data_IF_414846120880
#
_entry.id   IF_414846120880
#
_cell.length_a   1.000
_cell.length_b   1.000
_cell.length_c   1.000
_cell.angle_alpha   90.00
_cell.angle_beta   90.00
_cell.angle_gamma   90.00
#
_symmetry.space_group_name_H-M   'P 1'
#
loop_
_entity.id
_entity.type
_entity.pdbx_description
1 polymer ?
#
# COMPACT_ATOMS: atom_id res chain seq x y z
N UNK A 1 -29.75 27.83 43.63
CA UNK A 1 -31.11 28.29 43.40
C UNK A 1 -30.58 28.45 41.54
N UNK A 2 -31.17 27.83 40.74
CA UNK A 2 -31.30 27.96 39.21
C UNK A 2 -31.92 28.71 38.74
N UNK A 3 -31.31 29.91 37.67
CA UNK A 3 -32.12 31.05 36.95
C UNK A 3 -31.20 30.56 35.26
N UNK A 4 -32.17 31.15 34.42
CA UNK A 4 -32.15 30.67 33.01
C UNK A 4 -32.67 31.88 32.36
N UNK A 5 -31.63 32.17 31.23
CA UNK A 5 -31.83 33.41 30.51
C UNK A 5 -32.32 33.13 28.91
N UNK A 6 -33.12 33.77 28.62
CA UNK A 6 -33.95 33.29 26.91
C UNK A 6 -34.52 34.66 26.81
N UNK A 7 -34.93 34.50 24.94
CA UNK A 7 -35.62 35.76 24.76
C UNK A 7 -36.70 35.96 25.28
N UNK A 8 -37.55 35.49 26.12
CA UNK A 8 -38.62 35.53 26.72
C UNK A 8 -38.47 36.13 28.20
N UNK A 9 -37.08 36.23 28.87
CA UNK A 9 -36.60 37.32 29.89
C UNK A 9 -35.89 35.53 30.88
N UNK A 10 -35.93 36.32 32.28
CA UNK A 10 -35.07 35.68 32.85
C UNK A 10 -36.02 34.94 34.25
N UNK A 11 -35.72 33.61 34.11
CA UNK A 11 -36.63 32.78 35.46
C UNK A 11 -35.73 31.83 36.09
N UNK A 12 -36.19 32.07 37.63
CA UNK A 12 -35.90 31.39 38.42
C UNK A 12 -36.88 29.94 38.78
N UNK A 13 -36.18 28.79 38.84
CA UNK A 13 -36.79 27.77 38.97
C UNK A 13 -36.26 26.99 40.36
N UNK A 14 -35.55 28.02 41.48
CA UNK A 14 -35.32 27.51 42.48
C UNK A 14 -34.30 26.51 42.71
N UNK A 15 -35.07 25.93 43.27
CA UNK A 15 -33.98 24.48 43.50
C UNK A 15 -33.85 22.89 42.39
N UNK A 16 -34.76 23.55 41.55
CA UNK A 16 -35.08 22.50 40.17
C UNK A 16 -34.06 22.55 39.08
N UNK A 17 -33.73 22.12 38.55
CA UNK A 17 -32.14 22.37 37.40
C UNK A 17 -33.06 21.86 36.01
N UNK A 18 -34.67 21.91 36.24
CA UNK A 18 -35.26 22.21 35.12
C UNK A 18 -35.39 22.95 34.19
N UNK A 19 -35.10 23.30 33.07
CA UNK A 19 -34.84 24.91 32.29
C UNK A 19 -36.85 24.90 32.06
N UNK A 20 -37.15 25.88 31.74
CA UNK A 20 -38.44 26.49 31.23
C UNK A 20 -38.57 26.02 29.54
N UNK A 21 -39.74 25.62 29.21
CA UNK A 21 -39.91 25.86 27.91
C UNK A 21 -39.48 26.77 27.01
N UNK A 22 -39.64 26.23 25.94
CA UNK A 22 -38.59 27.52 25.22
C UNK A 22 -37.19 27.78 25.23
N UNK A 23 -36.80 27.66 26.46
CA UNK A 23 -35.66 27.80 26.59
C UNK A 23 -34.08 27.10 25.89
N UNK A 24 -34.70 25.76 25.58
CA UNK A 24 -33.46 25.07 24.86
C UNK A 24 -33.31 25.81 23.76
N UNK A 25 -34.85 25.65 22.75
CA UNK A 25 -34.67 25.90 21.19
C UNK A 25 -34.14 27.64 20.91
N UNK A 26 -34.52 28.89 22.16
CA UNK A 26 -33.41 30.13 21.74
C UNK A 26 -32.19 29.94 21.95
N UNK A 27 -31.46 28.51 23.07
CA UNK A 27 -30.60 28.87 23.23
C UNK A 27 -29.41 28.21 22.20
N UNK A 28 -30.09 27.07 21.34
CA UNK A 28 -29.63 26.02 19.83
C UNK A 28 -29.65 27.05 19.37
N UNK A 29 -31.21 28.14 18.45
CA UNK A 29 -31.00 29.47 17.73
C UNK A 29 -30.20 30.22 17.82
N UNK A 30 -29.69 30.78 18.89
CA UNK A 30 -28.29 31.65 18.96
C UNK A 30 -27.22 30.89 18.64
N UNK A 31 -27.18 29.88 18.72
CA UNK A 31 -26.06 28.89 19.16
C UNK A 31 -25.18 29.00 17.77
N UNK A 32 -23.71 28.99 17.07
CA UNK A 32 -22.83 28.79 15.99
C UNK A 32 -23.19 27.48 14.77
N UNK A 33 -24.34 26.57 15.30
CA UNK A 33 -24.53 25.43 14.38
C UNK A 33 -25.89 26.05 13.75
N UNK A 34 -26.40 25.58 12.78
CA UNK A 34 -27.87 24.94 12.31
C UNK A 34 -28.53 23.96 12.39
N UNK A 35 -29.17 23.71 13.23
CA UNK A 35 -30.34 22.67 14.23
C UNK A 35 -31.51 22.32 13.37
N UNK A 36 -31.18 21.01 12.81
CA UNK A 36 -32.95 20.78 12.61
C UNK A 36 -33.81 20.11 13.91
N UNK A 37 -34.97 19.97 13.89
CA UNK A 37 -35.44 19.59 14.69
C UNK A 37 -36.44 18.32 14.23
N UNK A 38 -36.54 17.21 14.67
CA UNK A 38 -37.57 16.35 14.44
C UNK A 38 -38.04 15.72 15.94
N UNK A 39 -39.13 15.07 15.97
CA UNK A 39 -39.48 14.23 17.03
C UNK A 39 -39.92 12.67 17.07
N UNK A 40 -39.01 11.92 17.16
CA UNK A 40 -38.65 10.83 17.21
C UNK A 40 -39.51 10.33 18.48
N UNK A 41 -40.58 8.92 18.19
CA UNK A 41 -40.91 8.06 19.51
C UNK A 41 -41.82 9.18 20.36
N UNK A 42 -41.70 10.41 20.59
CA UNK A 42 -42.24 11.52 21.21
C UNK A 42 -41.25 12.16 21.66
N UNK A 43 -39.62 12.12 21.66
CA UNK A 43 -38.51 12.96 22.04
C UNK A 43 -38.54 13.74 21.07
N UNK A 44 -38.15 15.13 21.62
CA UNK A 44 -37.78 15.93 20.86
C UNK A 44 -36.06 15.99 21.06
N UNK A 45 -35.87 15.74 19.45
CA UNK A 45 -34.23 15.53 19.04
C UNK A 45 -34.05 16.59 18.13
N UNK A 46 -32.90 17.54 18.66
CA UNK A 46 -31.87 18.41 17.73
C UNK A 46 -30.47 17.86 17.09
N UNK A 47 -30.41 18.22 15.75
CA UNK A 47 -29.18 17.79 15.08
C UNK A 47 -28.57 19.14 14.53
N UNK A 48 -26.68 18.83 14.21
CA UNK A 48 -26.66 20.02 13.97
C UNK A 48 -25.50 18.99 12.76
N UNK A 49 -25.13 19.30 11.62
CA UNK A 49 -24.72 18.23 10.41
C UNK A 49 -25.80 17.43 9.48
N UNK A 50 -24.95 16.54 9.34
CA UNK A 50 -25.25 15.15 8.66
C UNK A 50 -25.27 13.80 9.37
N UNK A 51 -26.44 13.84 10.06
CA UNK A 51 -26.24 13.30 11.17
C UNK A 51 -28.08 12.92 11.47
N UNK A 52 -28.43 11.39 11.92
CA UNK A 52 -29.67 10.85 11.90
C UNK A 52 -30.14 11.45 13.10
N UNK A 53 -31.24 11.98 13.26
CA UNK A 53 -31.90 12.11 15.00
C UNK A 53 -32.36 10.80 15.43
N UNK A 54 -32.44 9.82 14.43
CA UNK A 54 -33.28 8.93 15.22
C UNK A 54 -31.70 7.81 15.71
N UNK A 55 -30.70 7.72 14.86
CA UNK A 55 -29.30 7.32 14.86
C UNK A 55 -28.47 8.07 16.29
N UNK A 56 -28.90 9.38 16.74
CA UNK A 56 -28.50 9.89 17.78
C UNK A 56 -29.38 9.38 19.02
N UNK A 57 -30.75 9.23 18.89
CA UNK A 57 -31.40 8.79 19.97
C UNK A 57 -31.27 7.29 19.99
N UNK A 58 -31.48 6.60 19.40
CA UNK A 58 -30.75 5.32 19.80
C UNK A 58 -29.01 4.80 20.44
N UNK A 59 -28.50 5.83 20.11
CA UNK A 59 -27.08 5.42 20.55
C UNK A 59 -26.26 4.57 19.42
N UNK A 60 -26.81 4.42 18.09
CA UNK A 60 -26.45 3.66 16.83
C UNK A 60 -24.87 4.56 16.72
N UNK A 61 -23.81 3.79 16.92
CA UNK A 61 -22.73 5.02 16.26
C UNK A 61 -22.71 4.89 14.78
N UNK A 62 -22.23 6.22 14.44
CA UNK A 62 -21.14 6.54 13.14
C UNK A 62 -19.95 6.54 12.47
N UNK A 63 -19.31 6.54 11.39
CA UNK A 63 -18.04 7.05 11.11
C UNK A 63 -17.98 8.28 11.01
N UNK A 64 -19.03 9.17 10.54
CA UNK A 64 -18.69 10.78 11.07
C UNK A 64 -18.67 11.05 12.41
N UNK A 65 -19.43 9.74 12.80
CA UNK A 65 -19.80 10.51 14.47
C UNK A 65 -20.16 11.45 15.19
N UNK A 66 -20.61 11.57 16.22
CA UNK A 66 -21.24 12.81 17.26
C UNK A 66 -21.14 12.90 18.55
N UNK A 67 -21.38 14.18 18.64
CA UNK A 67 -21.40 14.47 20.60
C UNK A 67 -22.88 14.38 20.69
N UNK A 68 -23.21 14.09 21.72
CA UNK A 68 -24.67 14.00 22.41
C UNK A 68 -24.84 14.36 23.33
N UNK A 69 -25.98 15.04 23.53
CA UNK A 69 -26.45 16.05 24.86
C UNK A 69 -27.97 15.39 25.24
N UNK A 70 -28.39 14.58 26.52
CA UNK A 70 -29.27 14.25 27.07
C UNK A 70 -29.45 15.06 28.07
N UNK A 71 -30.42 16.04 27.60
CA UNK A 71 -31.01 16.89 28.80
C UNK A 71 -31.95 15.89 30.06
N UNK A 72 -32.26 16.35 31.07
CA UNK A 72 -32.65 15.61 32.12
C UNK A 72 -34.22 15.67 31.96
N UNK A 73 -34.27 16.63 31.23
CA UNK A 73 -35.94 17.37 31.01
C UNK A 73 -36.61 16.46 29.87
N UNK A 74 -36.08 15.54 29.19
CA UNK A 74 -36.33 14.96 27.88
C UNK A 74 -35.57 15.33 26.17
N UNK A 75 -35.73 16.43 25.94
CA UNK A 75 -34.91 16.51 24.85
C UNK A 75 -33.40 16.22 24.46
N UNK A 76 -33.22 15.98 23.36
CA UNK A 76 -31.74 14.90 23.18
C UNK A 76 -31.10 16.35 21.71
N UNK A 77 -29.87 16.61 21.90
CA UNK A 77 -28.61 17.15 21.00
C UNK A 77 -27.96 16.77 20.65
N UNK A 78 -28.28 16.38 18.86
CA UNK A 78 -26.87 15.72 18.59
C UNK A 78 -26.09 16.67 17.62
N UNK A 79 -24.39 16.78 17.64
CA UNK A 79 -23.80 17.40 17.24
C UNK A 79 -22.58 16.61 16.12
N UNK A 80 -23.00 16.77 15.30
CA UNK A 80 -22.16 16.01 14.27
C UNK A 80 -20.56 16.37 14.56
N UNK A 81 -19.43 15.62 14.70
CA UNK A 81 -17.86 15.69 15.52
C UNK A 81 -17.40 16.78 14.48
N UNK A 82 -17.48 16.54 12.81
CA UNK A 82 -16.94 17.40 11.97
C UNK A 82 -17.11 18.93 12.20
N UNK A 83 -18.45 19.37 12.59
CA UNK A 83 -19.18 20.13 12.26
C UNK A 83 -18.40 21.12 14.04
N UNK A 84 -18.10 20.02 15.06
CA UNK A 84 -17.62 20.95 16.03
C UNK A 84 -15.94 21.66 15.92
N UNK A 85 -15.51 21.50 14.90
CA UNK A 85 -13.92 21.66 14.23
C UNK A 85 -14.05 23.18 13.66
N UNK A 86 -15.31 23.43 13.08
CA UNK A 86 -15.60 24.96 12.51
C UNK A 86 -15.39 25.91 13.31
N UNK A 87 -14.85 25.91 14.36
CA UNK A 87 -14.27 27.22 15.03
C UNK A 87 -13.63 28.30 14.68
N UNK A 88 -14.18 29.45 13.97
CA UNK A 88 -13.61 30.47 13.62
C UNK A 88 -13.17 31.11 15.32
N UNK A 89 -11.49 32.02 15.06
CA UNK A 89 -10.66 32.33 16.30
C UNK A 89 -11.89 33.08 17.87
N UNK A 90 -13.21 33.66 17.01
CA UNK A 90 -14.08 34.74 17.95
C UNK A 90 -15.01 34.19 18.19
N UNK A 91 -15.58 32.72 18.37
CA UNK A 91 -16.48 31.58 19.06
C UNK A 91 -16.37 31.07 19.70
N UNK A 92 -17.17 31.20 21.41
CA UNK A 92 -17.33 30.50 21.93
C UNK A 92 -17.41 28.97 21.82
N UNK A 93 -16.88 28.05 22.59
CA UNK A 93 -17.65 26.71 22.59
C UNK A 93 -18.64 26.72 23.05
N UNK A 94 -19.62 25.59 22.59
CA UNK A 94 -20.97 24.79 22.38
C UNK A 94 -20.82 25.26 23.89
N UNK A 95 -20.51 24.30 25.20
CA UNK A 95 -21.09 23.90 26.17
C UNK A 95 -20.68 25.26 27.11
N UNK A 96 -19.59 26.63 26.76
CA UNK A 96 -19.92 27.48 27.05
C UNK A 96 -20.93 28.58 26.46
N UNK A 97 -21.24 28.37 25.12
CA UNK A 97 -22.36 29.14 25.19
C UNK A 97 -24.11 28.82 25.91
N UNK A 98 -24.24 27.42 26.27
CA UNK A 98 -25.20 26.56 26.66
C UNK A 98 -24.98 27.15 28.71
N UNK A 99 -23.65 27.14 28.96
CA UNK A 99 -23.81 27.16 30.17
C UNK A 99 -24.03 28.93 30.72
N UNK A 100 -23.83 29.36 29.56
CA UNK A 100 -23.55 31.23 29.62
C UNK A 100 -25.11 31.47 30.18
N UNK A 101 -26.07 30.89 29.79
CA UNK A 101 -27.68 31.13 29.53
C UNK A 101 -28.24 30.55 31.10
N UNK A 102 -27.67 30.03 32.24
CA UNK A 102 -27.85 29.38 33.10
C UNK A 102 -26.99 29.76 34.40
N UNK A 103 -27.37 30.13 35.60
CA UNK A 103 -26.70 30.42 36.82
C UNK A 103 -27.64 29.41 37.92
N UNK A 104 -26.30 28.83 38.69
CA UNK A 104 -25.13 28.90 38.31
C UNK A 104 -24.96 27.67 36.89
N UNK A 105 -23.53 27.66 36.61
CA UNK A 105 -23.62 27.65 35.36
C UNK A 105 -23.13 26.16 35.19
N UNK A 106 -23.54 25.39 36.27
CA UNK A 106 -23.36 23.50 35.75
C UNK A 106 -24.44 22.73 35.21
N UNK A 107 -23.55 22.82 34.04
CA UNK A 107 -24.43 21.84 33.06
C UNK A 107 -25.03 20.48 33.47
N UNK A 108 -23.64 19.66 34.48
CA UNK A 108 -23.88 18.37 35.00
C UNK A 108 -25.19 18.39 35.55
N UNK A 109 -25.64 19.25 36.00
CA UNK A 109 -27.22 19.59 36.93
C UNK A 109 -28.36 19.32 35.71
N UNK A 110 -28.73 19.47 34.68
CA UNK A 110 -28.98 19.87 33.19
C UNK A 110 -29.24 18.96 32.19
N UNK A 111 -27.83 18.37 31.90
CA UNK A 111 -27.37 17.06 30.84
C UNK A 111 -26.57 16.38 31.25
N UNK A 112 -26.74 15.51 30.75
CA UNK A 112 -25.54 14.14 30.67
C UNK A 112 -25.17 13.73 29.21
N UNK A 113 -23.59 14.42 28.95
CA UNK A 113 -22.71 14.59 27.62
C UNK A 113 -22.42 12.90 27.54
N UNK A 114 -22.65 12.80 26.22
CA UNK A 114 -21.69 11.32 25.77
C UNK A 114 -20.68 11.13 23.86
N UNK A 115 -20.36 10.59 23.65
CA UNK A 115 -19.84 10.87 21.95
C UNK A 115 -20.13 9.46 21.69
N UNK A 116 -20.30 9.24 20.33
CA UNK A 116 -20.12 8.51 20.00
C UNK A 116 -19.44 7.98 18.04
N UNK A 117 -18.57 7.07 17.80
CA UNK A 117 -17.68 7.13 17.00
C UNK A 117 -17.31 5.84 16.68
N UNK A 118 -17.12 5.20 15.22
CA UNK A 118 -16.61 4.34 15.24
C UNK A 118 -15.86 3.98 13.76
N UNK A 119 -14.43 3.40 13.50
CA UNK A 119 -13.90 3.74 12.79
C UNK A 119 -14.62 2.78 11.54
N UNK A 120 -14.09 3.46 10.00
CA UNK A 120 -14.57 2.43 8.54
C UNK A 120 -14.22 0.94 8.94
N UNK A 121 -15.19 0.24 8.36
CA UNK A 121 -14.86 -1.21 8.17
C UNK A 121 -15.71 -1.63 9.46
N UNK A 122 -15.29 -0.96 10.70
CA UNK A 122 -16.07 -1.51 11.89
C UNK A 122 -17.65 -1.96 11.71
N UNK A 123 -17.76 -3.15 12.38
CA UNK A 123 -19.01 -3.77 12.12
C UNK A 123 -20.15 -2.91 12.73
N UNK A 124 -21.15 -2.40 12.83
CA UNK A 124 -21.64 -1.44 13.92
C UNK A 124 -22.55 -2.20 14.81
N UNK A 125 -22.80 -3.73 14.74
CA UNK A 125 -23.38 -4.80 15.51
C UNK A 125 -22.59 -4.96 16.51
N UNK A 126 -20.96 -4.86 16.56
CA UNK A 126 -19.99 -5.03 17.59
C UNK A 126 -19.66 -3.74 18.32
N UNK A 127 -19.91 -4.33 20.06
CA UNK A 127 -19.06 -3.01 20.80
C UNK A 127 -17.87 -2.78 20.44
N UNK A 128 -17.41 -1.44 21.36
CA UNK A 128 -15.81 -0.85 21.00
C UNK A 128 -15.77 -1.52 21.93
N UNK A 129 -14.38 -2.13 22.31
CA UNK A 129 -13.69 -2.11 23.69
C UNK A 129 -13.76 -1.06 24.48
N UNK A 130 -13.99 -1.21 26.00
CA UNK A 130 -14.19 -0.90 27.02
C UNK A 130 -12.89 0.46 26.99
N UNK A 131 -11.89 0.34 26.86
CA UNK A 131 -10.99 1.26 26.94
C UNK A 131 -11.49 2.14 26.15
N UNK A 132 -12.45 2.09 25.06
CA UNK A 132 -12.46 3.09 23.97
C UNK A 132 -13.69 4.04 24.86
N UNK A 133 -14.52 3.01 24.92
CA UNK A 133 -15.70 3.99 25.60
C UNK A 133 -15.09 5.02 27.19
N UNK A 134 -14.48 4.35 27.55
CA UNK A 134 -13.66 5.20 29.05
C UNK A 134 -12.71 6.26 28.16
N UNK A 135 -12.09 6.28 27.03
CA UNK A 135 -11.27 7.47 26.51
C UNK A 135 -12.07 8.24 26.17
N UNK A 136 -13.27 8.15 25.28
CA UNK A 136 -14.58 9.15 25.21
C UNK A 136 -15.31 9.79 26.44
N UNK A 137 -15.85 8.84 27.07
CA UNK A 137 -16.56 9.72 28.77
C UNK A 137 -15.37 10.38 29.07
N UNK A 138 -13.70 10.48 29.16
CA UNK A 138 -12.97 11.63 29.34
C UNK A 138 -12.60 12.85 28.81
N UNK A 139 -13.06 12.37 27.37
CA UNK A 139 -12.82 13.62 26.53
C UNK A 139 -13.91 14.35 26.32
N UNK A 140 -15.34 13.72 26.81
CA UNK A 140 -16.22 14.28 26.50
C UNK A 140 -16.53 15.39 28.31
N UNK A 141 -16.21 14.39 28.80
CA UNK A 141 -15.99 15.15 30.69
C UNK A 141 -14.96 16.39 30.58
N UNK A 142 -13.69 16.25 29.86
CA UNK A 142 -12.94 17.41 29.63
C UNK A 142 -13.48 18.36 28.90
N UNK A 143 -13.62 18.08 27.52
CA UNK A 143 -14.72 19.19 26.88
C UNK A 143 -15.92 19.83 27.64
N UNK A 144 -16.62 19.32 28.51
CA UNK A 144 -17.60 19.74 29.26
C UNK A 144 -16.68 20.80 30.60
N UNK A 145 -15.45 20.33 30.75
CA UNK A 145 -14.75 20.94 31.86
C UNK A 145 -14.18 22.21 31.36
N UNK A 146 -14.37 22.23 30.34
CA UNK A 146 -13.63 23.56 29.12
C UNK A 146 -11.55 22.98 29.41
N UNK A 147 -11.41 21.63 29.63
CA UNK A 147 -10.07 21.35 29.68
C UNK A 147 -9.25 20.88 28.25
N UNK A 148 -10.29 20.13 27.70
CA UNK A 148 -10.23 19.96 25.54
C UNK A 148 -11.11 20.93 24.88
N UNK A 149 -10.34 21.62 24.13
CA UNK A 149 -10.49 22.24 23.22
C UNK A 149 -11.34 21.95 22.20
N UNK A 150 -12.55 22.74 22.05
CA UNK A 150 -13.56 22.05 21.15
C UNK A 150 -13.39 21.68 19.82
N UNK A 151 -12.31 22.56 19.03
CA UNK A 151 -12.22 22.49 18.20
C UNK A 151 -10.63 21.48 18.02
N UNK A 152 -10.46 20.45 18.91
CA UNK A 152 -9.77 19.23 18.58
C UNK A 152 -10.29 17.94 19.44
N UNK A 153 -11.35 17.98 19.73
CA UNK A 153 -12.69 16.93 20.51
C UNK A 153 -12.83 16.00 19.25
N UNK A 154 -13.23 16.31 18.09
CA UNK A 154 -13.50 15.24 16.77
C UNK A 154 -12.11 14.03 16.66
N UNK A 155 -10.70 14.66 16.16
CA UNK A 155 -9.37 14.58 16.43
C UNK A 155 -8.96 13.71 17.68
N UNK A 156 -9.60 14.20 18.68
CA UNK A 156 -9.75 13.18 19.95
C UNK A 156 -10.20 12.32 20.22
N UNK A 157 -11.13 12.06 19.95
CA UNK A 157 -12.05 11.11 19.98
C UNK A 157 -11.74 9.97 18.75
N UNK A 158 -11.87 10.31 17.93
CA UNK A 158 -10.87 9.37 16.82
C UNK A 158 -9.71 8.70 16.94
N UNK A 159 -8.73 9.22 18.07
CA UNK A 159 -7.45 9.37 17.93
C UNK A 159 -7.94 7.63 19.56
N UNK A 160 -8.49 8.14 20.91
CA UNK A 160 -9.24 7.48 21.67
C UNK A 160 -9.82 6.29 21.62
N UNK A 161 -10.45 6.31 19.99
CA UNK A 161 -10.84 5.09 20.11
C UNK A 161 -9.97 4.12 19.15
N UNK A 162 -9.42 4.50 18.11
CA UNK A 162 -8.06 3.81 17.45
C UNK A 162 -6.92 3.49 18.32
N UNK A 163 -6.47 3.97 19.21
CA UNK A 163 -5.35 3.72 19.81
C UNK A 163 -6.39 2.45 21.05
N UNK A 164 -7.47 2.33 21.00
CA UNK A 164 -7.91 1.29 22.19
C UNK A 164 -8.00 -0.10 21.56
N UNK A 165 -7.95 -0.13 20.01
CA UNK A 165 -8.16 -0.96 19.11
C UNK A 165 -6.85 -2.24 19.36
N UNK A 166 -7.33 -3.29 19.84
CA UNK A 166 -6.50 -4.12 20.46
C UNK A 166 -6.50 -5.35 19.14
N UNK A 167 -6.66 -5.59 17.97
CA UNK A 167 -6.85 -6.17 16.92
C UNK A 167 -6.83 -6.37 15.56
N UNK A 168 -6.11 -6.47 14.79
CA UNK A 168 -6.73 -6.37 13.00
C UNK A 168 -5.55 -5.27 12.43
N UNK A 169 -5.90 -4.82 11.21
CA UNK A 169 -5.21 -3.76 9.98
C UNK A 169 -6.04 -2.24 10.44
N UNK A 170 -5.56 -1.16 10.39
CA UNK A 170 -6.00 -0.12 10.85
C UNK A 170 -4.86 0.70 9.71
N UNK A 171 -5.54 1.47 8.50
CA UNK A 171 -4.79 1.96 8.14
C UNK A 171 -5.77 3.59 7.85
N UNK A 172 -4.90 4.42 7.88
CA UNK A 172 -5.41 5.94 8.46
C UNK A 172 -6.47 5.52 9.66
N UNK A 173 -7.83 5.99 9.10
CA UNK A 173 -8.93 5.35 10.00
C UNK A 173 -9.86 4.26 9.70
N UNK A 174 -9.15 3.61 8.48
CA UNK A 174 -10.33 2.61 8.26
C UNK A 174 -9.61 1.58 8.86
N UNK A 175 -10.89 0.41 9.92
CA UNK A 175 -10.25 -0.86 10.32
C UNK A 175 -10.87 -1.91 9.29
N UNK A 176 -10.01 -2.86 9.41
CA UNK A 176 -10.39 -4.71 8.88
C UNK A 176 -10.02 -5.48 10.17
N UNK A 177 -10.39 -6.63 10.02
CA UNK A 177 -10.09 -7.67 11.14
C UNK A 177 -8.75 -7.81 10.20
N UNK A 178 -9.27 -8.61 8.97
CA UNK A 178 -7.61 -8.92 8.41
C UNK A 178 -6.93 -10.43 8.40
N UNK A 179 -8.41 -11.00 8.14
CA UNK A 179 -8.33 -12.27 8.45
C UNK A 179 -7.65 -13.11 7.30
N UNK A 180 -7.93 -12.46 6.21
CA UNK A 180 -7.51 -12.57 4.69
C UNK A 180 -6.71 -11.91 3.78
N UNK A 181 -6.21 -12.50 2.35
CA UNK A 181 -5.34 -11.73 1.57
C UNK A 181 -6.62 -10.85 1.28
N UNK A 182 -7.58 -11.08 1.26
CA UNK A 182 -8.57 -10.29 0.41
C UNK A 182 -9.53 -9.18 0.89
N UNK A 183 -9.69 -9.92 2.19
CA UNK A 183 -9.64 -8.29 2.71
C UNK A 183 -9.04 -7.10 3.54
N UNK A 184 -7.73 -7.90 3.55
CA UNK A 184 -6.80 -6.83 3.82
C UNK A 184 -6.41 -6.16 2.16
N UNK A 185 -6.50 -6.96 0.80
CA UNK A 185 -6.64 -6.22 -0.38
C UNK A 185 -8.03 -5.07 -0.44
N UNK A 186 -8.71 -5.28 0.12
CA UNK A 186 -10.21 -4.35 0.29
C UNK A 186 -9.78 -3.25 1.07
N UNK A 187 -8.98 -3.43 2.15
CA UNK A 187 -8.51 -2.01 2.72
C UNK A 187 -7.62 -1.31 1.82
N UNK A 188 -6.78 -2.14 1.36
CA UNK A 188 -5.92 -1.49 0.47
C UNK A 188 -6.01 -0.73 -1.00
N UNK A 189 -7.74 -0.95 -1.22
CA UNK A 189 -7.90 -0.11 -2.64
C UNK A 189 -8.01 1.40 -2.61
N UNK A 190 -7.69 2.01 -1.76
CA UNK A 190 -7.84 3.87 -1.75
C UNK A 190 -6.14 4.02 -1.57
N UNK A 191 -5.48 3.02 -0.98
CA UNK A 191 -3.90 3.41 -1.78
C UNK A 191 -3.50 3.47 -3.03
N UNK A 192 -2.47 3.68 -2.89
CA UNK A 192 -1.35 3.89 -4.24
C UNK A 192 -0.95 3.14 -4.10
N UNK A 193 -0.56 2.22 -5.32
CA UNK A 193 0.50 0.70 -6.11
C UNK A 193 -0.82 0.21 -6.70
N UNK A 194 0.05 -0.70 -7.33
CA UNK A 194 -0.50 -2.00 -8.83
C UNK A 194 -1.08 -2.73 -7.91
N UNK A 195 -1.70 -3.62 -8.42
CA UNK A 195 -2.36 -5.02 -7.78
C UNK A 195 -1.04 -6.03 -7.18
N UNK A 196 0.41 -6.28 -7.86
CA UNK A 196 0.97 -6.69 -7.52
C UNK A 196 1.59 -6.22 -6.28
N UNK A 197 1.87 -4.67 -5.94
CA UNK A 197 2.04 -4.05 -4.74
C UNK A 197 1.35 -4.38 -3.78
N UNK A 198 0.10 -4.19 -3.74
CA UNK A 198 -0.79 -4.22 -2.87
C UNK A 198 -0.99 -5.91 -2.44
N UNK A 199 -0.74 -6.68 -3.52
CA UNK A 199 -0.96 -8.35 -3.70
C UNK A 199 0.28 -9.12 -2.17
N UNK A 200 1.54 -8.49 -2.35
CA UNK A 200 2.62 -8.58 -1.76
C UNK A 200 2.24 -7.75 -0.49
N UNK A 201 1.84 -6.47 -0.66
CA UNK A 201 2.02 -5.97 1.08
C UNK A 201 0.88 -6.63 2.02
N UNK A 202 -0.17 -7.07 1.02
CA UNK A 202 -1.88 -7.79 2.27
C UNK A 202 -0.40 -9.13 2.50
N UNK A 203 0.03 -9.71 1.98
CA UNK A 203 1.12 -10.56 2.74
C UNK A 203 1.74 -10.74 3.58
N UNK A 204 2.43 -9.27 3.77
CA UNK A 204 3.06 -9.03 5.07
C UNK A 204 2.54 -8.31 5.96
N UNK A 205 1.05 -7.66 5.80
CA UNK A 205 0.08 -7.14 6.78
C UNK A 205 -0.10 -8.51 7.78
N UNK A 206 -0.58 -9.74 6.77
CA UNK A 206 -1.53 -10.37 7.08
C UNK A 206 -0.75 -11.86 8.57
N UNK A 207 0.86 -11.83 7.83
CA UNK A 207 2.09 -12.29 8.57
C UNK A 207 2.31 -11.61 9.93
N UNK A 208 2.67 -10.49 9.41
CA UNK A 208 2.47 -9.44 10.85
C UNK A 208 1.42 -9.57 11.53
N UNK A 209 0.45 -9.40 11.36
CA UNK A 209 -0.64 -9.70 12.54
C UNK A 209 -0.78 -10.93 12.93
N UNK A 210 -0.40 -12.02 12.60
CA UNK A 210 -0.32 -13.53 12.91
C UNK A 210 0.56 -13.79 13.83
N UNK A 211 2.09 -13.22 13.50
CA UNK A 211 2.65 -13.52 14.40
C UNK A 211 3.81 -12.63 15.39
N UNK A 212 3.38 -11.35 15.02
CA UNK A 212 3.76 -10.61 15.88
C UNK A 212 3.00 -10.44 17.43
N UNK A 213 4.06 -10.41 18.33
CA UNK A 213 3.83 -10.42 19.52
C UNK A 213 2.95 -9.66 20.64
N UNK A 214 3.49 -7.92 19.73
CA UNK A 214 2.99 -6.82 20.20
C UNK A 214 2.39 -6.17 18.94
N UNK A 215 1.61 -4.91 19.35
CA UNK A 215 1.10 -4.28 17.97
C UNK A 215 1.76 -3.26 17.17
N UNK A 216 2.12 -2.72 15.97
CA UNK A 216 2.82 -2.47 15.27
C UNK A 216 2.10 -1.16 15.15
N UNK A 217 2.66 -0.08 14.96
CA UNK A 217 2.94 1.36 14.08
C UNK A 217 3.59 1.71 13.20
N UNK A 218 3.32 2.07 12.12
CA UNK A 218 4.41 2.60 11.11
C UNK A 218 3.94 3.93 11.01
N UNK A 219 4.43 5.19 11.32
CA UNK A 219 4.82 5.98 10.74
C UNK A 219 4.92 6.36 9.45
N UNK A 220 4.35 8.05 9.22
CA UNK A 220 4.66 8.39 7.87
C UNK A 220 6.16 8.74 7.09
N UNK A 221 6.95 8.40 7.90
CA UNK A 221 8.31 8.26 7.35
C UNK A 221 8.83 6.82 7.27
N UNK A 222 7.87 5.83 7.83
CA UNK A 222 8.03 4.37 7.31
C UNK A 222 9.18 4.03 8.59
N UNK A 223 8.91 4.68 10.12
CA UNK A 223 9.22 4.11 11.53
C UNK A 223 8.54 3.24 11.88
N UNK A 224 9.26 2.19 12.44
CA UNK A 224 8.01 1.35 13.71
C UNK A 224 8.23 1.93 15.32
N UNK A 225 6.94 1.85 15.92
CA UNK A 225 6.54 2.17 16.72
C UNK A 225 5.81 0.86 17.60
N UNK A 226 6.05 0.77 18.85
CA UNK A 226 5.12 -0.77 19.31
C UNK A 226 3.71 -0.21 19.99
N UNK A 227 3.48 -1.08 20.15
CA UNK A 227 2.07 -0.27 20.45
C UNK A 227 1.14 -1.45 21.13
N UNK A 228 0.44 -1.72 22.64
CA UNK A 228 -0.84 -2.36 23.34
C UNK A 228 -1.21 -2.72 22.29
N UNK A 229 -1.42 -4.40 22.48
CA UNK A 229 -2.35 -5.49 21.28
C UNK A 229 -1.58 -6.10 20.52
N UNK A 230 -2.39 -6.51 19.25
CA UNK A 230 -1.78 -7.05 18.07
C UNK A 230 -1.92 -6.59 16.47
N UNK A 231 -2.47 -5.64 17.08
CA UNK A 231 -2.96 -4.75 15.61
C UNK A 231 -2.05 -3.81 15.04
N UNK A 232 -1.92 -4.09 13.63
CA UNK A 232 -0.83 -3.47 12.96
C UNK A 232 -1.73 -2.24 12.24
N UNK A 233 -0.98 -0.65 12.63
CA UNK A 233 -1.36 0.47 12.28
C UNK A 233 -0.88 1.12 10.63
N UNK A 234 -0.88 1.57 10.10
CA UNK A 234 -0.50 2.45 9.14
C UNK A 234 -1.02 3.95 9.29
N UNK A 235 -0.04 4.71 9.28
CA UNK A 235 -0.61 6.06 9.91
C UNK A 235 -0.71 6.55 8.76
N UNK A 236 -2.18 8.15 8.33
CA UNK A 236 -2.49 8.32 7.53
C UNK A 236 -1.03 9.24 7.10
N UNK A 237 -0.69 8.92 5.82
CA UNK A 237 0.85 9.50 4.90
C UNK A 237 1.45 8.97 4.66
N UNK A 238 1.85 7.38 5.22
CA UNK A 238 2.44 6.43 4.99
C UNK A 238 2.08 5.34 3.81
N UNK A 239 3.06 5.70 2.94
CA UNK A 239 3.42 5.09 1.65
C UNK A 239 2.95 3.28 1.51
N UNK A 240 2.22 2.76 0.86
CA UNK A 240 2.67 1.16 0.69
C UNK A 240 3.79 0.87 1.24
N UNK A 241 5.24 1.49 0.46
CA UNK A 241 6.48 1.26 -0.18
C UNK A 241 7.05 1.29 1.70
N UNK A 242 6.45 2.63 2.60
CA UNK A 242 7.24 2.56 3.33
C UNK A 242 6.77 1.36 4.48
N UNK A 243 5.39 1.27 4.59
CA UNK A 243 4.80 0.33 5.63
C UNK A 243 5.22 -1.17 5.09
N UNK A 244 5.69 -1.41 3.92
CA UNK A 244 6.20 -2.56 3.24
C UNK A 244 7.67 -2.56 4.11
N UNK A 245 8.62 -1.74 3.78
CA UNK A 245 9.73 -1.90 3.97
C UNK A 245 10.11 -1.98 5.72
N UNK A 246 8.96 -0.64 6.80
CA UNK A 246 9.28 -1.25 7.62
C UNK A 246 9.08 -2.62 8.23
N UNK A 247 8.41 -3.67 7.37
CA UNK A 247 7.96 -4.71 7.97
C UNK A 247 8.65 -5.41 7.43
N UNK A 248 9.52 -5.52 6.53
CA UNK A 248 10.20 -6.57 5.31
C UNK A 248 11.34 -7.40 6.09
N UNK A 249 11.68 -6.99 7.24
CA UNK A 249 12.92 -7.54 8.11
C UNK A 249 12.00 -9.22 8.38
N UNK A 250 11.20 -8.63 9.12
CA UNK A 250 10.86 -10.06 9.91
C UNK A 250 9.26 -10.74 9.07
N UNK A 251 8.94 -9.60 8.40
CA UNK A 251 7.76 -10.34 7.46
C UNK A 251 7.63 -10.66 5.92
N UNK A 252 8.60 -10.15 5.49
CA UNK A 252 9.35 -10.15 3.34
C UNK A 252 8.41 -10.91 3.15
N UNK A 253 9.07 -12.32 3.54
CA UNK A 253 9.33 -13.60 2.95
C UNK A 253 7.17 -14.01 2.91
N UNK A 254 6.89 -13.29 3.89
CA UNK A 254 5.37 -13.39 3.56
C UNK A 254 4.99 -12.82 2.36
N UNK A 255 5.03 -11.91 2.41
CA UNK A 255 4.86 -10.99 1.40
C UNK A 255 4.98 -11.39 -0.31
N UNK A 256 6.35 -11.67 -0.51
CA UNK A 256 7.38 -13.04 -1.45
C UNK A 256 6.27 -14.13 -1.93
N UNK A 257 5.72 -14.77 -0.71
CA UNK A 257 4.70 -16.22 -0.92
C UNK A 257 3.52 -15.42 -1.69
N UNK A 258 3.16 -14.49 -1.57
CA UNK A 258 1.96 -14.13 -1.91
C UNK A 258 1.48 -13.94 -3.02
N UNK A 259 2.67 -13.51 -3.71
CA UNK A 259 3.49 -13.10 -5.13
C UNK A 259 3.96 -14.38 -5.66
N UNK A 260 3.89 -15.11 -5.38
CA UNK A 260 3.87 -17.05 -5.84
C UNK A 260 5.75 -16.78 -6.15
N UNK A 261 6.71 -16.27 -5.04
CA UNK A 261 7.77 -16.53 -5.18
C UNK A 261 8.23 -17.19 -3.47
N UNK A 262 8.73 -18.25 -3.38
CA UNK A 262 9.05 -19.10 -2.45
C UNK A 262 10.41 -19.60 -3.24
N UNK A 263 10.92 -20.28 -1.23
CA UNK A 263 12.12 -20.91 -1.36
C UNK A 263 13.26 -20.42 -1.41
N UNK A 264 14.30 -21.37 -2.37
CA UNK A 264 15.53 -20.30 -1.75
C UNK A 264 15.60 -19.13 -2.79
N UNK A 265 15.00 -18.78 -4.10
CA UNK A 265 14.72 -17.64 -5.27
C UNK A 265 13.81 -16.53 -3.93
N UNK A 266 13.00 -16.94 -2.78
CA UNK A 266 12.77 -15.73 -2.01
C UNK A 266 13.49 -15.13 -1.28
N UNK A 267 14.65 -16.16 -0.70
CA UNK A 267 15.67 -16.06 -0.04
C UNK A 267 16.41 -15.08 -0.35
N UNK A 268 17.00 -15.30 -1.70
CA UNK A 268 17.80 -14.19 -2.07
C UNK A 268 17.08 -12.90 -2.53
N UNK A 269 15.78 -12.62 -3.00
CA UNK A 269 15.38 -11.79 -2.98
C UNK A 269 14.85 -10.81 -2.10
N UNK A 270 14.61 -11.16 -0.70
CA UNK A 270 14.55 -11.08 0.52
C UNK A 270 15.42 -9.82 0.84
N UNK A 271 16.86 -11.11 1.18
CA UNK A 271 18.09 -10.16 1.17
C UNK A 271 18.54 -9.02 1.12
N UNK A 272 18.46 -9.61 -0.57
CA UNK A 272 19.08 -8.20 -1.31
C UNK A 272 17.97 -6.76 -0.92
N UNK A 273 16.69 -6.95 -0.89
CA UNK A 273 15.98 -6.13 -0.87
C UNK A 273 15.89 -5.65 0.76
N UNK A 274 16.35 -6.41 1.55
CA UNK A 274 16.75 -5.98 3.25
C UNK A 274 18.10 -5.18 3.49
N UNK A 275 19.26 -5.58 2.55
CA UNK A 275 20.38 -5.15 2.39
C UNK A 275 20.29 -3.57 1.37
N UNK A 276 19.44 -3.30 0.60
CA UNK A 276 19.17 -2.13 -0.34
C UNK A 276 18.26 -1.90 -0.75
N UNK A 277 17.33 -1.22 0.37
CA UNK A 277 15.73 -1.23 -0.09
C UNK A 277 15.45 -0.38 -1.04
N UNK A 278 14.87 -0.85 -2.36
CA UNK A 278 14.35 -0.17 -3.31
C UNK A 278 12.44 0.29 -3.39
N UNK A 279 12.02 1.38 -3.74
CA UNK A 279 10.46 1.50 -3.87
C UNK A 279 9.79 0.47 -4.35
N UNK A 280 8.73 -0.29 -3.77
CA UNK A 280 8.23 -1.58 -4.12
C UNK A 280 8.10 -1.58 -5.59
N UNK A 281 7.61 -0.73 -6.27
CA UNK A 281 7.40 -0.47 -7.68
C UNK A 281 8.49 -0.47 -9.07
N UNK A 282 10.08 -0.15 -8.26
CA UNK A 282 11.05 -0.51 -8.91
C UNK A 282 11.38 -1.58 -8.29
N UNK A 283 11.61 -2.64 -7.00
CA UNK A 283 11.51 -3.58 -6.72
C UNK A 283 11.27 -5.12 -7.70
N UNK A 284 9.37 -4.57 -7.44
CA UNK A 284 8.78 -5.69 -8.67
C UNK A 284 9.00 -5.73 -10.06
N UNK A 285 9.05 -4.40 -10.36
CA UNK A 285 9.67 -4.56 -11.77
C UNK A 285 11.05 -4.84 -12.50
N UNK A 286 11.93 -5.02 -10.69
CA UNK A 286 12.92 -5.67 -11.03
C UNK A 286 13.01 -7.26 -11.28
N UNK A 287 11.69 -7.53 -10.61
CA UNK A 287 11.27 -9.16 -10.45
C UNK A 287 10.97 -9.61 -11.88
N UNK A 288 10.31 -9.20 -12.19
CA UNK A 288 10.13 -9.12 -13.69
C UNK A 288 10.42 -8.85 -14.87
N UNK A 289 11.58 -8.60 -14.75
CA UNK A 289 12.49 -8.53 -15.63
C UNK A 289 13.70 -9.32 -15.36
N UNK A 290 13.86 -10.17 -14.36
CA UNK A 290 14.99 -10.94 -13.99
C UNK A 290 14.04 -12.39 -14.22
N UNK A 291 13.08 -12.33 -13.86
CA UNK A 291 12.25 -13.75 -14.60
C UNK A 291 11.68 -13.73 -15.62
N UNK A 292 11.76 -12.58 -16.82
CA UNK A 292 11.64 -12.85 -18.22
C UNK A 292 12.90 -12.73 -18.58
N UNK A 293 13.95 -12.49 -18.23
CA UNK A 293 15.10 -12.53 -18.49
C UNK A 293 15.65 -14.28 -18.85
N UNK A 294 15.07 -14.72 -17.45
CA UNK A 294 15.70 -16.17 -17.15
C UNK A 294 14.87 -17.34 -17.55
N UNK A 295 13.61 -17.06 -17.61
CA UNK A 295 12.75 -18.01 -18.88
C UNK A 295 13.03 -17.79 -20.54
N UNK A 296 13.58 -16.63 -20.69
CA UNK A 296 13.97 -16.09 -22.25
C UNK A 296 15.25 -16.97 -22.25
N UNK A 297 16.61 -17.54 -21.08
CA UNK A 297 17.52 -18.01 -21.49
C UNK A 297 17.23 -19.62 -21.37
N UNK A 298 16.10 -20.14 -20.28
CA UNK A 298 15.85 -21.48 -20.27
C UNK A 298 15.08 -22.00 -21.95
N UNK A 299 14.64 -21.34 -22.76
CA UNK A 299 14.24 -21.27 -24.31
C UNK A 299 15.86 -22.17 -24.71
N UNK A 300 16.81 -21.66 -24.37
CA UNK A 300 17.72 -21.71 -25.58
C UNK A 300 18.27 -23.33 -24.71
N UNK A 301 18.54 -24.16 -25.90
CA UNK A 301 19.53 -25.45 -25.40
C UNK A 301 20.77 -25.25 -24.88
N UNK A 302 21.55 -24.39 -24.81
CA UNK A 302 22.93 -24.93 -24.82
C UNK A 302 23.55 -22.91 -23.61
N UNK A 303 23.91 -23.06 -22.41
CA UNK A 303 24.03 -21.51 -22.04
C UNK A 303 25.45 -21.59 -22.95
N UNK A 304 25.71 -19.61 -22.69
CA UNK A 304 26.79 -19.58 -22.90
C UNK A 304 28.03 -20.55 -22.29
N UNK A 305 29.48 -20.30 -23.06
CA UNK A 305 30.62 -20.75 -22.22
C UNK A 305 30.44 -22.35 -22.82
N UNK A 306 29.11 -23.38 -22.48
CA UNK A 306 29.43 -24.60 -22.96
C UNK A 306 29.46 -24.69 -24.14
N UNK A 307 29.65 -24.28 -25.27
CA UNK A 307 30.21 -24.60 -26.97
C UNK A 307 31.41 -24.23 -26.79
N UNK A 308 32.15 -24.82 -27.66
CA UNK A 308 33.92 -24.18 -27.86
C UNK A 308 33.89 -23.69 -29.37
N UNK A 309 35.14 -23.32 -29.56
CA UNK A 309 35.56 -22.79 -30.97
C UNK A 309 35.00 -21.69 -31.30
N UNK A 310 34.83 -21.64 -32.81
CA UNK A 310 34.10 -20.94 -33.58
C UNK A 310 32.42 -20.43 -33.51
N UNK A 311 32.14 -21.99 -33.34
CA UNK A 311 30.64 -21.80 -32.85
C UNK A 311 30.32 -21.73 -31.72
N UNK A 312 30.97 -21.85 -30.79
CA UNK A 312 30.68 -21.17 -28.95
C UNK A 312 30.79 -19.37 -29.03
N UNK A 313 31.80 -18.93 -29.68
CA UNK A 313 32.02 -17.66 -29.90
C UNK A 313 30.54 -17.03 -30.75
N UNK A 314 30.54 -17.32 -31.43
CA UNK A 314 29.26 -17.20 -32.31
C UNK A 314 27.80 -17.33 -31.45
N UNK A 315 27.86 -18.53 -31.20
CA UNK A 315 26.72 -18.67 -30.34
C UNK A 315 26.30 -17.70 -28.86
N UNK A 316 27.44 -17.47 -28.11
CA UNK A 316 27.55 -17.02 -27.27
C UNK A 316 27.34 -14.56 -27.28
N UNK A 317 28.06 -14.69 -28.72
CA UNK A 317 27.59 -13.43 -29.14
C UNK A 317 26.01 -13.18 -29.45
N UNK A 318 25.59 -14.90 -30.43
CA UNK A 318 23.94 -14.73 -30.44
C UNK A 318 23.28 -14.62 -29.07
N UNK A 319 23.41 -14.95 -27.97
CA UNK A 319 22.98 -15.07 -26.45
C UNK A 319 22.74 -13.57 -26.29
N UNK A 320 24.21 -13.20 -26.30
CA UNK A 320 24.53 -12.01 -25.86
C UNK A 320 23.49 -10.42 -26.12
N UNK A 321 23.52 -10.86 -27.75
CA UNK A 321 22.81 -10.08 -28.30
C UNK A 321 21.46 -9.86 -28.67
N UNK A 322 20.69 -11.38 -28.22
CA UNK A 322 19.04 -11.36 -27.87
C UNK A 322 18.72 -11.08 -26.29
N UNK A 323 19.52 -11.73 -25.79
CA UNK A 323 19.22 -11.65 -23.83
C UNK A 323 19.56 -10.44 -23.53
N UNK A 324 20.96 -9.70 -23.36
CA UNK A 324 21.32 -8.70 -22.89
C UNK A 324 21.58 -7.39 -23.85
N UNK A 325 21.12 -7.10 -25.32
CA UNK A 325 21.35 -6.24 -26.04
C UNK A 325 22.34 -6.26 -27.22
N UNK A 326 22.06 -5.98 -28.67
CA UNK A 326 23.01 -6.20 -29.68
C UNK A 326 24.34 -4.92 -29.52
N UNK A 327 24.07 -3.80 -28.39
CA UNK A 327 25.49 -2.95 -28.41
C UNK A 327 25.84 -4.00 -27.30
N UNK A 328 25.34 -4.68 -26.43
CA UNK A 328 26.95 -5.04 -25.44
C UNK A 328 27.55 -6.18 -26.27
N UNK A 329 26.75 -7.39 -27.06
CA UNK A 329 27.33 -8.04 -27.82
C UNK A 329 28.33 -7.25 -28.80
N UNK A 330 28.35 -6.43 -29.43
CA UNK A 330 29.01 -4.91 -30.46
C UNK A 330 30.14 -5.15 -30.01
N UNK A 331 30.05 -4.75 -28.49
CA UNK A 331 31.22 -4.01 -27.84
C UNK A 331 31.89 -5.16 -27.51
N UNK A 332 31.74 -6.51 -27.10
CA UNK A 332 32.67 -7.88 -27.00
C UNK A 332 32.90 -8.45 -28.39
N UNK A 333 32.16 -7.86 -29.49
CA UNK A 333 32.61 -8.73 -31.04
C UNK A 333 33.84 -7.68 -31.76
N UNK A 334 33.71 -6.40 -31.24
CA UNK A 334 35.16 -6.09 -31.53
C UNK A 334 36.32 -5.27 -30.52
N UNK A 335 35.91 -6.60 -29.67
CA UNK A 335 37.45 -6.52 -28.64
C UNK A 335 38.33 -7.03 -29.21
N UNK A 336 39.78 -6.87 -28.55
CA UNK A 336 41.00 -7.80 -29.01
C UNK A 336 40.24 -8.99 -28.67
N UNK A 337 40.86 -9.62 -29.84
CA UNK A 337 41.05 -11.14 -30.02
C UNK A 337 42.08 -11.87 -30.04
N UNK A 338 42.56 -13.26 -29.54
CA UNK A 338 43.33 -13.82 -29.23
C UNK A 338 43.80 -14.68 -30.00
N UNK A 339 42.74 -15.18 -31.64
CA UNK A 339 42.81 -15.99 -32.42
C UNK A 339 42.19 -15.50 -33.31
N UNK A 340 42.64 -15.90 -34.57
CA UNK A 340 41.37 -15.71 -36.10
C UNK A 340 40.36 -16.37 -35.95
N UNK A 341 39.54 -17.17 -35.59
CA UNK A 341 38.50 -17.63 -35.28
C UNK A 341 37.98 -17.10 -34.16
N UNK A 342 38.35 -16.92 -33.57
CA UNK A 342 37.86 -15.95 -32.59
C UNK A 342 37.29 -14.55 -33.03
N UNK A 343 37.87 -14.11 -33.93
CA UNK A 343 38.00 -13.01 -34.90
C UNK A 343 37.03 -13.24 -36.04
N UNK A 344 37.23 -14.52 -36.58
CA UNK A 344 35.96 -14.81 -37.73
C UNK A 344 35.04 -14.89 -37.26
N UNK A 345 34.76 -15.37 -36.15
CA UNK A 345 33.49 -15.88 -35.40
C UNK A 345 32.70 -14.21 -34.97
N UNK A 346 33.63 -13.30 -34.60
CA UNK A 346 33.17 -11.71 -34.30
C UNK A 346 32.59 -11.55 -35.41
N UNK A 347 33.50 -11.47 -36.24
CA UNK A 347 33.19 -10.74 -37.64
C UNK A 347 31.38 -11.52 -38.60
N UNK A 348 31.57 -12.87 -38.44
CA UNK A 348 30.75 -13.55 -38.82
C UNK A 348 29.63 -12.78 -37.81
N UNK A 349 29.38 -12.76 -36.65
CA UNK A 349 28.31 -12.19 -35.89
C UNK A 349 27.71 -10.52 -36.19
N UNK A 350 28.79 -9.56 -36.55
CA UNK A 350 28.14 -7.89 -36.46
C UNK A 350 27.84 -8.72 -38.02
N UNK A 351 28.39 -9.54 -39.08
CA UNK A 351 27.67 -9.03 -41.03
C UNK A 351 26.39 -9.79 -40.50
N UNK A 352 26.13 -10.85 -39.70
CA UNK A 352 24.62 -11.34 -39.77
C UNK A 352 23.88 -10.39 -38.99
N UNK A 353 24.51 -9.79 -37.66
CA UNK A 353 23.07 -8.68 -37.18
C UNK A 353 23.17 -7.31 -37.95
N UNK A 354 23.76 -6.98 -38.61
CA UNK A 354 23.77 -5.54 -39.97
C UNK A 354 24.47 -4.73 -38.83
N UNK A 355 25.40 -5.25 -38.44
CA UNK A 355 26.48 -4.40 -37.70
C UNK A 355 27.68 -4.19 -37.78
N UNK A 356 28.51 -4.50 -39.57
CA UNK A 356 29.54 -4.67 -39.73
C UNK A 356 30.34 -3.46 -40.51
N UNK A 357 28.87 -2.46 -40.54
CA UNK A 357 29.87 -1.70 -41.19
C UNK A 357 30.31 -0.05 -40.49
N UNK A 358 31.88 0.02 -40.85
CA UNK A 358 32.93 1.03 -40.19
C UNK A 358 33.35 0.09 -39.02
N UNK A 359 33.31 -1.19 -38.91
CA UNK A 359 34.23 -2.09 -38.12
C UNK A 359 35.66 -2.55 -38.58
N UNK A 360 35.54 -2.79 -40.06
CA UNK A 360 36.51 -3.77 -40.82
C UNK A 360 37.88 -3.74 -40.27
N UNK A 361 37.86 -2.21 -39.65
CA UNK A 361 39.54 -2.18 -39.55
C UNK A 361 40.04 -2.78 -38.07
N UNK A 362 38.68 -3.50 -36.97
CA UNK A 362 39.21 -3.95 -35.84
C UNK A 362 39.77 -5.61 -36.69
N UNK A 363 39.16 -6.14 -37.88
CA UNK A 363 39.62 -7.10 -38.11
C UNK A 363 40.59 -7.21 -39.46
N UNK A 364 41.91 -7.90 -39.10
CA UNK A 364 41.99 -9.02 -40.10
C UNK A 364 41.21 -9.35 -41.63
N UNK A 365 42.23 -9.07 -42.86
CA UNK A 365 41.86 -9.98 -43.70
C UNK A 365 41.20 -11.34 -43.82
N UNK A 366 41.94 -12.15 -43.44
CA UNK A 366 41.49 -13.81 -43.46
C UNK A 366 40.20 -14.07 -42.57
N UNK A 367 40.84 -13.35 -41.11
CA UNK A 367 39.15 -13.45 -40.28
C UNK A 367 38.37 -13.02 -40.73
N UNK A 368 38.10 -11.63 -41.94
CA UNK A 368 37.17 -11.29 -42.46
C UNK A 368 36.55 -12.30 -43.57
N UNK A 369 37.53 -12.64 -44.55
CA UNK A 369 37.44 -13.62 -45.25
C UNK A 369 36.40 -14.77 -44.44
N UNK A 370 37.14 -15.64 -43.65
CA UNK A 370 36.29 -16.95 -42.88
C UNK A 370 34.79 -16.41 -42.08
N UNK A 371 34.99 -15.07 -41.67
CA UNK A 371 33.49 -15.04 -40.53
C UNK A 371 32.33 -14.45 -41.92
N UNK A 372 32.92 -13.98 -43.18
CA UNK A 372 31.85 -13.54 -44.13
C UNK A 372 31.50 -14.89 -44.95
N UNK A 373 32.08 -16.27 -44.90
CA UNK A 373 31.89 -17.16 -45.18
C UNK A 373 30.97 -18.01 -44.31
N UNK A 374 30.93 -17.55 -42.93
CA UNK A 374 30.04 -18.39 -41.45
C UNK A 374 29.00 -17.54 -41.81
N UNK A 375 28.58 -16.01 -42.24
CA UNK A 375 27.85 -15.22 -42.05
C UNK A 375 26.22 -16.00 -42.43
N UNK A 376 26.31 -16.70 -43.35
CA UNK A 376 24.46 -17.02 -43.79
C UNK A 376 24.32 -18.48 -42.93
N UNK A 377 25.00 -19.11 -42.36
CA UNK A 377 24.46 -19.94 -41.44
C UNK A 377 24.68 -19.26 -40.26
N UNK A 378 25.13 -17.92 -39.70
CA UNK A 378 25.44 -17.31 -38.21
C UNK A 378 23.77 -16.58 -38.32
N UNK A 379 23.46 -16.08 -39.66
CA UNK A 379 22.29 -15.52 -39.84
C UNK A 379 21.11 -16.08 -39.57
N UNK A 380 21.40 -17.24 -39.88
CA UNK A 380 19.83 -18.32 -39.95
C UNK A 380 19.78 -18.72 -38.36
N UNK A 381 21.24 -18.58 -37.64
CA UNK A 381 21.17 -19.03 -36.31
C UNK A 381 20.29 -18.12 -35.52
N UNK A 382 21.03 -16.79 -35.99
CA UNK A 382 20.29 -15.66 -35.10
C UNK A 382 19.03 -15.22 -35.33
N UNK A 383 18.08 -15.56 -36.88
CA UNK A 383 17.13 -15.75 -36.86
C UNK A 383 16.31 -16.74 -36.42
N UNK A 384 16.59 -17.96 -35.82
CA UNK A 384 15.98 -18.74 -35.45
C UNK A 384 16.16 -18.47 -33.90
N UNK A 385 17.16 -17.97 -33.18
CA UNK A 385 16.91 -17.37 -31.93
C UNK A 385 16.12 -16.32 -31.68
N UNK A 386 15.61 -15.39 -32.79
CA UNK A 386 14.67 -14.97 -32.25
C UNK A 386 13.27 -15.81 -32.52
N UNK A 387 13.03 -15.94 -33.41
CA UNK A 387 11.58 -16.76 -33.49
C UNK A 387 11.22 -17.91 -32.09
N UNK A 388 12.67 -18.19 -31.64
CA UNK A 388 12.55 -18.64 -29.89
C UNK A 388 11.82 -17.91 -28.77
N UNK A 389 12.33 -16.54 -29.38
CA UNK A 389 11.84 -15.43 -28.08
C UNK A 389 10.82 -14.77 -28.32
N UNK A 390 10.22 -14.72 -29.60
CA UNK A 390 9.34 -14.12 -30.02
C UNK A 390 7.90 -15.26 -30.24
N UNK A 391 8.22 -16.29 -29.95
CA UNK A 391 6.87 -17.57 -30.29
C UNK A 391 7.45 -18.15 -28.77
N UNK A 392 5.91 -18.22 -28.11
CA UNK A 392 5.76 -18.81 -26.76
C UNK A 392 5.63 -20.17 -27.16
N UNK A 393 5.18 -20.85 -27.95
CA UNK A 393 4.50 -22.11 -28.52
C UNK A 393 6.19 -23.01 -29.11
N UNK A 394 7.31 -21.80 -29.73
CA UNK A 394 8.52 -22.48 -30.91
C UNK A 394 8.98 -23.42 -29.68
N UNK A 395 9.91 -24.39 -30.11
CA UNK A 395 10.72 -25.59 -30.03
C UNK A 395 11.80 -25.24 -30.15
N UNK A 396 13.30 -25.60 -29.33
CA UNK A 396 14.12 -25.39 -29.83
C UNK A 396 14.85 -26.41 -31.13
N UNK A 397 13.61 -27.02 -31.96
CA UNK A 397 14.38 -27.42 -32.96
C UNK A 397 15.34 -26.85 -34.19
N UNK A 398 14.32 -26.42 -34.87
CA UNK A 398 15.12 -25.05 -35.16
C UNK A 398 16.19 -24.24 -35.35
N UNK A 399 16.35 -23.85 -33.83
CA UNK A 399 17.84 -23.26 -33.15
C UNK A 399 18.65 -24.70 -33.19
N UNK A 400 18.46 -25.88 -33.08
CA UNK A 400 19.34 -26.57 -33.07
C UNK A 400 19.66 -27.36 -34.13
N UNK A 401 18.90 -27.09 -35.28
CA UNK A 401 19.22 -27.52 -36.54
C UNK A 401 20.04 -26.49 -37.40
N UNK A 402 19.55 -25.06 -37.04
CA UNK A 402 20.54 -24.24 -37.72
C UNK A 402 22.13 -24.26 -36.81
N UNK A 403 22.48 -24.19 -35.59
CA UNK A 403 23.14 -24.85 -34.75
C UNK A 403 24.07 -25.67 -35.84
N UNK A 404 23.65 -26.96 -35.95
CA UNK A 404 24.36 -28.19 -36.76
C UNK A 404 25.02 -27.46 -37.94
N UNK A 405 23.67 -26.76 -38.80
CA UNK A 405 24.25 -26.16 -40.16
C UNK A 405 25.86 -25.07 -39.66
N UNK A 406 26.06 -24.59 -38.93
CA UNK A 406 27.12 -23.56 -38.23
C UNK A 406 28.28 -24.53 -38.06
N UNK A 407 27.79 -25.09 -37.18
CA UNK A 407 29.12 -26.13 -37.09
C UNK A 407 29.28 -26.73 -38.20
N UNK A 408 28.74 -27.47 -39.18
CA UNK A 408 29.20 -27.70 -40.41
C UNK A 408 29.87 -26.46 -41.18
N UNK A 409 29.34 -25.89 -40.87
CA UNK A 409 30.27 -24.23 -42.02
C UNK A 409 31.75 -23.91 -41.50
N UNK A 410 31.66 -23.81 -40.06
CA UNK A 410 32.81 -23.52 -39.02
C UNK A 410 34.10 -24.52 -39.43
N UNK A 411 33.40 -25.70 -39.67
CA UNK A 411 34.27 -27.06 -39.85
C UNK A 411 34.77 -27.51 -38.73
N UNK A 412 34.40 -26.89 -37.66
CA UNK A 412 34.48 -27.55 -36.14
C UNK A 412 34.80 -29.17 -36.05
N UNK A 413 35.89 -29.57 -35.81
CA UNK A 413 35.86 -31.29 -35.50
C UNK A 413 35.15 -31.63 -34.04
N UNK A 414 35.12 -30.98 -33.16
CA UNK A 414 34.65 -31.40 -32.16
C UNK A 414 33.29 -31.71 -32.14
N UNK A 415 32.88 -32.59 -31.71
CA UNK A 415 31.26 -32.96 -31.95
C UNK A 415 30.77 -31.92 -30.77
N UNK A 416 29.21 -31.38 -31.33
CA UNK A 416 27.94 -31.01 -30.11
C UNK A 416 28.16 -31.52 -29.05
N UNK A 417 28.19 -31.17 -27.86
CA UNK A 417 27.78 -31.57 -26.81
C UNK A 417 26.35 -32.48 -26.55
N UNK A 418 26.02 -33.13 -25.95
CA UNK A 418 24.50 -34.26 -25.82
C UNK A 418 23.74 -33.36 -25.16
N UNK A 419 22.80 -33.13 -25.39
CA UNK A 419 21.48 -32.08 -24.96
C UNK A 419 21.10 -32.30 -23.03
N UNK A 420 21.26 -33.79 -23.44
CA UNK A 420 21.35 -34.02 -21.44
C UNK A 420 22.49 -33.70 -20.54
N UNK A 421 23.62 -32.92 -21.31
CA UNK A 421 24.76 -32.86 -20.18
C UNK A 421 24.80 -31.26 -20.62
N UNK A 422 24.18 -30.33 -20.66
CA UNK A 422 23.70 -28.51 -20.97
C UNK A 422 22.84 -27.78 -20.27
#
# INVERSE_FOLDING_TARGET
MYFFSWENGFVCTGPNPTPPEGWLEDVLERSRFDFQHESVDGVDVYVAGEISAEDVLNSVPSTQGWVRLMFKHGPIVGIELEVLNATKEKQSAFVHHLALSMLPPLLTSIVDIDAMWVPNGWNPEDELPEKAHEGLEKLVAGWHGLTVPEGNLARACHRSVLDSLDVGLLIGSAWSHGDSIEEILDSLKEMNGNEDEKLLAAGVFLEAMKEATEGIRIDPRGGIQEREGRLVEVMEGASLTDAVNALWEDFGLAGLKSINIEGEEAQIIWEQQLKKPKPLKTFLKGLDSSRKKAQQKAKFPYRSGVLSGAVGAIHDLILTGLLEGPGIAERQATSRHDDIDSAAASWAWLCAANRSTGQEWHFESLARDRGVAWMEATKNLLEQGKLLLDDEQADNSGFVEALKALHTATGQQQPLPDQESA
#
